data_IF_013360293082
#
_entry.id   IF_013360293082
#
_cell.length_a   1.000
_cell.length_b   1.000
_cell.length_c   1.000
_cell.angle_alpha   90.00
_cell.angle_beta   90.00
_cell.angle_gamma   90.00
#
_symmetry.space_group_name_H-M   'P 1'
#
loop_
_entity.id
_entity.type
_entity.pdbx_description
1 polymer ?
#
# COMPACT_ATOMS: atom_id res chain seq x y z
N UNK A 1 -14.71 2.75 8.15
CA UNK A 1 -15.25 3.49 9.35
C UNK A 1 -15.33 4.75 8.79
N UNK A 2 -13.67 5.20 9.26
CA UNK A 2 -12.95 6.69 8.77
C UNK A 2 -13.03 7.15 8.12
N UNK A 3 -13.16 6.74 6.26
CA UNK A 3 -13.25 7.07 5.37
C UNK A 3 -14.79 7.68 5.19
N UNK A 4 -15.50 7.15 5.53
CA UNK A 4 -17.15 7.14 5.08
C UNK A 4 -17.56 8.51 6.48
N UNK A 5 -16.73 8.97 7.27
CA UNK A 5 -17.23 9.57 8.09
C UNK A 5 -16.56 10.88 7.74
N UNK A 6 -15.17 10.91 7.54
CA UNK A 6 -14.59 12.20 6.57
C UNK A 6 -14.94 12.88 5.55
N UNK A 7 -15.74 11.45 4.75
CA UNK A 7 -16.32 11.67 3.27
C UNK A 7 -18.04 12.47 3.42
N UNK A 8 -18.50 12.24 4.47
CA UNK A 8 -19.53 12.77 4.98
C UNK A 8 -19.49 14.12 5.39
N UNK A 9 -18.77 14.95 6.43
CA UNK A 9 -18.32 16.28 6.51
C UNK A 9 -18.56 16.56 5.15
N UNK A 10 -17.24 16.08 4.21
CA UNK A 10 -17.36 17.19 2.78
C UNK A 10 -18.74 17.40 1.95
N UNK A 11 -19.56 15.78 2.44
CA UNK A 11 -20.83 16.13 1.63
C UNK A 11 -22.13 16.83 2.34
N UNK A 12 -21.89 17.20 3.92
CA UNK A 12 -22.21 18.34 4.13
C UNK A 12 -22.21 19.39 3.58
N UNK A 13 -20.70 20.04 3.56
CA UNK A 13 -20.50 20.86 3.17
C UNK A 13 -20.35 21.07 2.03
N UNK A 14 -20.63 20.14 1.08
CA UNK A 14 -20.62 20.26 -0.81
C UNK A 14 -22.27 20.82 -0.63
N UNK A 15 -23.44 20.07 0.23
CA UNK A 15 -24.67 20.78 0.29
C UNK A 15 -25.07 21.85 0.81
N UNK A 16 -24.55 22.73 1.22
CA UNK A 16 -24.23 24.00 1.41
C UNK A 16 -23.87 24.58 0.00
N UNK A 17 -22.64 24.65 -0.31
CA UNK A 17 -22.43 25.40 -0.87
C UNK A 17 -22.79 25.46 -2.43
N UNK A 18 -23.07 24.28 -2.88
CA UNK A 18 -23.90 23.39 -4.20
C UNK A 18 -25.13 23.00 -4.45
N UNK A 19 -25.76 23.59 -3.33
CA UNK A 19 -27.61 22.29 -3.21
C UNK A 19 -28.34 23.35 -4.50
N UNK A 20 -28.76 23.08 -5.18
CA UNK A 20 -30.04 23.58 -5.92
C UNK A 20 -29.32 24.33 -7.07
N UNK A 21 -27.48 24.46 -7.32
CA UNK A 21 -27.25 25.47 -8.36
C UNK A 21 -27.19 24.39 -9.62
N UNK A 22 -26.97 23.14 -9.69
CA UNK A 22 -26.74 21.98 -10.87
C UNK A 22 -27.44 21.95 -11.70
N UNK A 23 -28.72 22.73 -11.97
CA UNK A 23 -29.79 23.15 -12.85
C UNK A 23 -29.17 23.63 -14.28
N UNK A 24 -29.85 23.10 -15.17
CA UNK A 24 -29.30 23.67 -16.55
C UNK A 24 -30.63 23.43 -17.49
N UNK A 25 -30.69 24.48 -18.61
CA UNK A 25 -31.73 24.23 -19.52
C UNK A 25 -31.03 23.62 -20.89
N UNK A 26 -31.81 22.85 -21.02
CA UNK A 26 -31.76 21.76 -22.28
C UNK A 26 -32.58 22.63 -23.41
N UNK A 27 -32.49 22.49 -24.66
CA UNK A 27 -33.06 22.77 -25.70
C UNK A 27 -33.69 21.45 -26.20
N UNK A 28 -35.28 22.16 -26.35
CA UNK A 28 -36.19 21.39 -27.15
C UNK A 28 -36.04 20.87 -28.12
N UNK A 29 -35.52 22.12 -28.99
CA UNK A 29 -35.14 21.74 -30.36
C UNK A 29 -34.37 22.64 -30.70
N UNK A 30 -34.21 22.65 -31.97
CA UNK A 30 -32.43 22.65 -32.60
C UNK A 30 -32.62 24.50 -32.81
N UNK A 31 -33.84 24.66 -33.55
CA UNK A 31 -34.22 26.59 -33.29
C UNK A 31 -34.20 27.33 -31.85
N UNK A 32 -34.01 26.77 -30.72
CA UNK A 32 -33.63 27.54 -29.44
C UNK A 32 -31.84 27.41 -29.53
N UNK A 33 -31.40 27.55 -30.06
CA UNK A 33 -30.26 27.15 -29.99
C UNK A 33 -29.47 28.70 -29.78
N UNK A 34 -30.26 30.10 -30.66
CA UNK A 34 -29.89 31.71 -31.09
C UNK A 34 -31.25 32.34 -30.23
N UNK A 35 -31.91 32.10 -28.84
CA UNK A 35 -32.46 33.09 -28.04
C UNK A 35 -31.72 33.38 -27.58
N UNK A 36 -31.72 34.68 -26.94
CA UNK A 36 -31.51 35.58 -26.46
C UNK A 36 -32.07 35.69 -24.96
N UNK A 37 -31.41 35.44 -23.92
CA UNK A 37 -32.54 35.60 -22.46
C UNK A 37 -32.18 34.13 -21.37
N UNK A 38 -31.73 33.24 -22.02
CA UNK A 38 -31.64 31.93 -21.36
C UNK A 38 -30.58 32.05 -19.68
N UNK A 39 -30.82 32.79 -19.32
CA UNK A 39 -30.41 33.09 -18.34
C UNK A 39 -30.33 32.81 -16.77
N UNK A 40 -32.22 32.92 -16.49
CA UNK A 40 -32.58 32.20 -15.34
C UNK A 40 -33.70 31.09 -15.95
N UNK A 41 -34.05 30.54 -15.36
CA UNK A 41 -35.18 28.78 -14.80
C UNK A 41 -36.45 29.71 -15.43
N UNK A 42 -37.40 30.70 -15.24
CA UNK A 42 -38.52 31.43 -15.82
C UNK A 42 -38.61 31.30 -17.26
N UNK A 43 -37.08 31.84 -17.65
CA UNK A 43 -37.03 32.60 -19.06
C UNK A 43 -36.74 31.21 -19.94
N UNK A 44 -35.77 30.40 -19.56
CA UNK A 44 -35.80 28.73 -19.77
C UNK A 44 -37.21 28.33 -20.70
N UNK A 45 -38.13 27.95 -19.70
CA UNK A 45 -39.42 27.25 -19.92
C UNK A 45 -40.17 28.32 -20.45
N UNK A 46 -40.23 29.75 -20.59
CA UNK A 46 -40.88 30.20 -21.34
C UNK A 46 -40.39 30.34 -22.74
N UNK A 47 -39.19 30.18 -23.35
CA UNK A 47 -38.58 29.88 -24.36
C UNK A 47 -38.54 28.62 -25.13
N UNK A 48 -39.62 27.59 -23.92
CA UNK A 48 -40.70 26.26 -24.28
C UNK A 48 -38.86 25.45 -24.15
N UNK A 49 -37.40 25.75 -23.19
CA UNK A 49 -36.85 24.28 -23.37
C UNK A 49 -36.83 24.09 -21.79
N UNK A 50 -36.04 22.79 -21.38
CA UNK A 50 -36.41 21.88 -20.17
C UNK A 50 -35.46 22.65 -19.31
N UNK A 51 -36.06 22.65 -17.81
CA UNK A 51 -35.18 22.97 -17.15
C UNK A 51 -34.37 21.93 -16.06
N UNK A 52 -33.68 21.16 -16.51
CA UNK A 52 -32.97 19.81 -15.74
C UNK A 52 -31.81 20.05 -14.89
N UNK A 53 -31.82 18.88 -13.88
CA UNK A 53 -30.80 19.15 -13.05
C UNK A 53 -29.75 18.30 -14.05
N UNK A 54 -28.03 18.11 -13.55
CA UNK A 54 -27.23 17.39 -13.73
C UNK A 54 -27.62 16.20 -12.85
N UNK A 55 -26.97 14.58 -13.64
CA UNK A 55 -26.77 13.14 -13.20
C UNK A 55 -25.87 13.19 -11.44
N UNK A 56 -25.05 14.57 -11.76
CA UNK A 56 -24.28 14.54 -10.58
C UNK A 56 -24.82 15.66 -9.64
N UNK A 57 -25.16 15.75 -9.09
CA UNK A 57 -25.62 16.82 -7.97
C UNK A 57 -25.52 17.02 -6.76
N UNK A 58 -25.40 18.23 -6.01
CA UNK A 58 -25.55 17.94 -4.59
C UNK A 58 -26.70 18.41 -3.99
N UNK A 59 -27.75 18.67 -4.65
CA UNK A 59 -29.01 18.87 -3.21
C UNK A 59 -29.22 18.20 -1.93
N UNK A 60 -29.04 16.73 -2.45
CA UNK A 60 -29.30 16.32 -1.24
C UNK A 60 -27.92 15.43 -0.73
N UNK A 61 -27.63 14.84 0.12
CA UNK A 61 -26.71 14.49 1.49
C UNK A 61 -26.30 12.95 0.74
N UNK A 62 -27.62 12.40 0.23
CA UNK A 62 -27.14 10.90 -0.78
C UNK A 62 -26.50 11.44 -1.92
N UNK A 63 -27.31 11.81 -2.71
CA UNK A 63 -26.83 12.52 -3.75
C UNK A 63 -25.20 13.39 -3.89
N UNK A 64 -24.75 14.05 -3.02
CA UNK A 64 -23.63 14.38 -2.86
C UNK A 64 -22.27 13.31 -2.35
N UNK A 65 -22.74 12.10 -1.30
CA UNK A 65 -21.95 11.24 -1.40
C UNK A 65 -21.83 10.54 -2.69
N UNK A 66 -22.74 9.92 -2.82
CA UNK A 66 -22.62 9.82 -4.54
C UNK A 66 -21.49 10.25 -5.68
N UNK A 67 -21.80 11.52 -5.54
CA UNK A 67 -20.99 12.17 -6.74
C UNK A 67 -19.40 12.78 -5.87
N UNK A 68 -19.26 12.54 -4.80
CA UNK A 68 -18.22 12.58 -3.71
C UNK A 68 -17.53 11.03 -3.70
N UNK A 69 -18.02 10.05 -3.87
CA UNK A 69 -17.60 9.12 -4.11
C UNK A 69 -17.24 8.87 -5.42
N UNK A 70 -17.91 9.66 -6.86
CA UNK A 70 -17.19 9.27 -8.30
C UNK A 70 -15.71 10.72 -8.15
N UNK A 71 -15.94 11.36 -7.24
CA UNK A 71 -14.97 12.28 -7.00
C UNK A 71 -13.39 11.36 -6.52
N UNK A 72 -13.98 10.81 -5.86
CA UNK A 72 -13.12 10.28 -4.95
C UNK A 72 -12.38 8.67 -5.46
N UNK A 73 -12.38 8.78 -6.61
CA UNK A 73 -12.30 7.06 -7.18
C UNK A 73 -11.19 7.92 -8.70
N UNK A 74 -11.88 9.01 -8.44
CA UNK A 74 -10.76 9.62 -9.65
C UNK A 74 -11.42 9.14 -11.25
N UNK A 75 -12.69 8.74 -11.34
CA UNK A 75 -13.20 8.70 -12.48
C UNK A 75 -14.73 9.62 -12.51
N UNK A 76 -14.43 10.49 -14.22
CA UNK A 76 -15.44 11.50 -14.56
C UNK A 76 -15.75 12.50 -13.44
N UNK A 77 -14.66 12.53 -12.48
CA UNK A 77 -14.48 13.90 -11.47
C UNK A 77 -14.56 15.24 -11.93
N UNK A 78 -13.84 15.58 -13.09
CA UNK A 78 -13.05 16.24 -14.02
C UNK A 78 -14.38 17.51 -14.36
N UNK A 79 -15.66 16.38 -14.90
CA UNK A 79 -16.81 17.01 -15.49
C UNK A 79 -17.85 17.34 -14.32
N UNK A 80 -17.69 17.05 -13.35
CA UNK A 80 -18.26 17.35 -12.15
C UNK A 80 -17.29 18.65 -11.45
N UNK A 81 -16.56 18.55 -11.65
CA UNK A 81 -15.41 20.27 -10.96
C UNK A 81 -16.00 21.10 -12.10
N UNK A 82 -15.43 20.71 -13.18
CA UNK A 82 -15.83 21.76 -14.05
C UNK A 82 -17.70 22.21 -14.15
N UNK A 83 -18.67 21.61 -14.27
CA UNK A 83 -20.12 21.63 -14.00
C UNK A 83 -20.21 22.73 -12.85
N UNK A 84 -19.48 22.31 -11.29
CA UNK A 84 -19.23 23.28 -10.27
C UNK A 84 -18.13 24.60 -10.55
N UNK A 85 -17.64 24.80 -11.49
CA UNK A 85 -17.08 25.87 -11.60
C UNK A 85 -17.88 26.65 -12.55
N UNK A 86 -18.87 26.40 -13.24
CA UNK A 86 -19.33 26.98 -14.41
C UNK A 86 -21.23 27.66 -13.16
N UNK A 87 -21.12 26.87 -11.98
CA UNK A 87 -22.28 27.40 -10.99
C UNK A 87 -22.25 29.08 -11.05
N UNK A 88 -23.38 29.54 -10.96
CA UNK A 88 -23.90 30.61 -10.57
C UNK A 88 -24.80 30.29 -9.39
N UNK A 89 -25.94 31.21 -9.27
CA UNK A 89 -26.66 31.15 -8.39
C UNK A 89 -28.14 30.42 -8.55
N UNK A 90 -28.78 29.74 -7.62
CA UNK A 90 -30.09 29.64 -7.86
C UNK A 90 -30.87 29.84 -8.92
N UNK A 91 -31.16 28.75 -9.50
CA UNK A 91 -32.68 29.24 -10.67
C UNK A 91 -31.78 30.11 -12.01
N UNK A 92 -30.47 30.17 -11.78
CA UNK A 92 -29.78 30.66 -12.84
C UNK A 92 -28.92 29.97 -13.75
N UNK A 93 -28.75 29.91 -15.16
CA UNK A 93 -28.03 28.94 -16.28
C UNK A 93 -26.80 29.21 -16.06
N UNK A 94 -25.73 28.02 -15.71
CA UNK A 94 -24.58 28.17 -15.44
C UNK A 94 -23.80 28.84 -16.66
N UNK A 95 -23.02 29.52 -16.34
CA UNK A 95 -21.90 30.47 -17.44
C UNK A 95 -20.32 30.31 -16.86
N UNK A 96 -19.62 29.69 -18.02
CA UNK A 96 -18.23 29.12 -18.22
C UNK A 96 -17.41 30.11 -17.59
N UNK A 97 -16.77 29.68 -16.25
CA UNK A 97 -16.12 30.23 -15.13
C UNK A 97 -16.84 31.19 -14.52
N UNK A 98 -18.17 31.29 -14.33
CA UNK A 98 -18.43 32.03 -12.73
C UNK A 98 -17.36 32.03 -11.80
N UNK A 99 -17.32 31.03 -11.39
CA UNK A 99 -16.70 30.58 -9.79
C UNK A 99 -15.83 29.69 -10.07
N UNK A 100 -14.68 30.19 -10.61
CA UNK A 100 -13.77 29.76 -10.61
C UNK A 100 -13.09 28.86 -9.24
N UNK A 101 -13.41 29.33 -8.03
CA UNK A 101 -12.83 29.07 -6.69
C UNK A 101 -13.40 27.92 -6.13
N UNK A 102 -14.23 27.02 -6.96
CA UNK A 102 -15.00 26.08 -6.61
C UNK A 102 -14.42 24.97 -6.58
N UNK A 103 -13.41 25.08 -8.07
CA UNK A 103 -12.22 24.04 -8.08
C UNK A 103 -11.44 23.51 -6.85
N UNK A 104 -11.32 24.58 -5.86
CA UNK A 104 -10.01 24.58 -4.45
C UNK A 104 -10.88 23.56 -4.04
N UNK A 105 -12.15 23.55 -3.55
CA UNK A 105 -12.79 22.24 -3.35
C UNK A 105 -13.04 20.76 -3.36
N UNK A 106 -12.81 20.66 -4.80
CA UNK A 106 -12.57 19.32 -5.55
C UNK A 106 -10.82 19.28 -5.01
N UNK A 107 -9.64 19.94 -5.42
CA UNK A 107 -8.82 19.41 -4.87
C UNK A 107 -8.07 19.14 -3.56
N UNK A 108 -8.74 19.56 -2.79
CA UNK A 108 -8.69 19.49 -1.25
C UNK A 108 -9.22 18.37 -0.97
N UNK A 109 -10.31 18.10 -1.25
CA UNK A 109 -10.93 16.63 -1.18
C UNK A 109 -10.15 16.01 -1.74
N UNK A 110 -9.83 15.91 -3.06
CA UNK A 110 -9.05 14.42 -3.56
C UNK A 110 -8.07 14.98 -2.53
N UNK A 111 -7.01 15.59 -2.53
CA UNK A 111 -5.38 15.63 -1.88
C UNK A 111 -5.83 14.50 -0.51
N UNK A 112 -6.75 15.31 0.37
CA UNK A 112 -7.18 14.49 1.91
C UNK A 112 -7.37 13.17 1.67
N UNK A 113 -8.74 12.54 0.59
CA UNK A 113 -9.20 11.07 0.06
C UNK A 113 -8.03 10.64 -0.14
N UNK A 114 -7.35 10.96 -0.94
CA UNK A 114 -6.20 10.18 -1.28
C UNK A 114 -5.11 9.53 -0.27
N UNK A 115 -4.84 11.01 0.75
CA UNK A 115 -4.34 10.55 2.21
C UNK A 115 -4.64 9.39 2.39
N UNK A 116 -5.94 9.43 3.17
CA UNK A 116 -6.68 8.41 4.08
C UNK A 116 -6.78 7.61 3.17
N UNK A 117 -7.15 7.52 2.04
CA UNK A 117 -7.20 5.54 1.14
C UNK A 117 -5.93 5.21 0.96
N UNK A 118 -4.72 6.03 0.65
CA UNK A 118 -3.38 5.31 1.33
C UNK A 118 -2.99 4.79 2.45
N UNK A 119 -3.50 5.24 3.11
CA UNK A 119 -3.02 5.20 4.97
C UNK A 119 -3.79 3.86 5.30
N UNK A 120 -5.13 3.94 4.83
CA UNK A 120 -5.88 3.01 5.03
C UNK A 120 -5.71 1.46 4.18
N UNK A 121 -5.14 1.43 3.09
CA UNK A 121 -4.38 0.54 2.24
C UNK A 121 -3.58 -0.15 2.71
N UNK A 122 -2.54 0.84 2.88
CA UNK A 122 -1.42 0.75 4.05
C UNK A 122 -1.31 -0.35 4.94
N UNK A 123 -1.97 0.28 5.80
CA UNK A 123 -2.47 -0.30 7.26
C UNK A 123 -3.35 -1.89 7.23
N UNK A 124 -4.06 -2.10 5.92
CA UNK A 124 -4.27 -3.31 6.01
C UNK A 124 -3.89 -3.96 5.13
N UNK A 125 -2.67 -4.16 4.28
CA UNK A 125 -1.54 -4.78 3.68
C UNK A 125 -0.70 -4.92 4.50
N UNK A 126 0.03 -3.98 5.12
CA UNK A 126 1.07 -4.02 5.89
C UNK A 126 0.81 -5.22 7.28
N UNK A 127 -0.43 -4.87 7.95
CA UNK A 127 -1.28 -5.93 8.51
C UNK A 127 -1.11 -7.78 8.24
N UNK A 128 -1.42 -7.71 6.71
CA UNK A 128 -1.83 -8.98 6.35
C UNK A 128 0.03 -9.64 5.49
N UNK A 129 0.78 -8.56 5.24
CA UNK A 129 2.16 -9.13 5.11
C UNK A 129 2.78 -9.70 6.66
N UNK A 130 2.25 -8.57 7.81
CA UNK A 130 3.04 -9.30 9.32
C UNK A 130 2.21 -10.85 9.21
N UNK A 131 1.02 -10.86 9.44
CA UNK A 131 0.34 -12.24 9.29
C UNK A 131 0.90 -13.65 8.45
N UNK A 132 1.26 -12.96 7.08
CA UNK A 132 1.75 -13.85 6.23
C UNK A 132 3.34 -14.30 6.84
N UNK A 133 4.30 -13.21 7.02
CA UNK A 133 5.42 -13.52 7.60
C UNK A 133 5.43 -14.71 8.50
N UNK A 134 4.40 -14.35 9.89
CA UNK A 134 4.64 -15.13 10.83
C UNK A 134 3.57 -16.79 10.20
N UNK A 135 3.15 -16.55 9.38
CA UNK A 135 2.30 -18.45 8.88
C UNK A 135 3.34 -18.84 8.66
N UNK A 136 4.18 -17.91 7.15
CA UNK A 136 5.92 -18.58 6.39
C UNK A 136 7.05 -19.20 7.77
N UNK A 137 7.10 -18.34 8.63
CA UNK A 137 8.02 -19.03 9.90
C UNK A 137 7.36 -19.86 10.79
N UNK A 138 5.93 -20.17 10.58
CA UNK A 138 5.52 -21.10 11.76
C UNK A 138 5.42 -20.22 13.02
N UNK A 139 5.35 -19.01 13.33
CA UNK A 139 5.68 -18.51 14.38
C UNK A 139 4.37 -17.61 14.91
N UNK A 140 3.08 -17.73 13.85
CA UNK A 140 1.69 -16.60 13.94
C UNK A 140 0.84 -17.16 15.33
N UNK A 141 1.09 -17.97 15.70
CA UNK A 141 0.63 -18.51 17.28
C UNK A 141 1.47 -18.33 18.50
N UNK A 142 2.78 -17.62 18.35
CA UNK A 142 3.38 -17.49 19.81
C UNK A 142 2.64 -15.97 20.12
N UNK A 143 2.96 -15.37 21.66
CA UNK A 143 3.29 -13.97 21.80
C UNK A 143 4.66 -13.13 21.28
N UNK A 144 4.31 -11.58 21.23
CA UNK A 144 5.10 -10.88 20.53
C UNK A 144 6.93 -11.42 21.33
N UNK A 145 6.88 -11.77 22.66
CA UNK A 145 8.20 -11.53 23.67
C UNK A 145 9.02 -12.84 22.77
N UNK A 146 7.53 -13.94 22.41
CA UNK A 146 8.66 -14.95 21.78
C UNK A 146 9.11 -15.48 20.69
N UNK A 147 8.28 -14.24 20.29
CA UNK A 147 8.79 -14.03 18.78
C UNK A 147 9.96 -13.25 19.01
N UNK A 148 10.14 -12.12 19.58
CA UNK A 148 11.69 -11.08 19.39
C UNK A 148 12.49 -12.34 20.20
N UNK A 149 12.30 -13.41 21.12
CA UNK A 149 13.66 -14.11 21.27
C UNK A 149 13.83 -15.08 19.90
N UNK A 150 13.19 -15.69 19.02
CA UNK A 150 13.25 -16.71 18.27
C UNK A 150 14.09 -15.83 17.21
N UNK A 151 13.63 -14.49 16.69
CA UNK A 151 14.73 -13.81 15.69
C UNK A 151 15.87 -13.34 16.29
N UNK A 152 15.90 -13.14 17.34
CA UNK A 152 17.56 -12.76 18.15
C UNK A 152 18.52 -14.23 17.76
N UNK A 153 17.59 -15.63 18.66
CA UNK A 153 18.72 -16.72 18.13
C UNK A 153 18.94 -17.05 16.76
N UNK A 154 18.05 -16.73 15.63
CA UNK A 154 18.29 -17.29 14.35
C UNK A 154 19.06 -15.89 14.10
N UNK A 155 19.09 -14.59 14.24
CA UNK A 155 20.26 -13.66 14.05
C UNK A 155 21.97 -13.85 14.55
N UNK A 156 21.58 -14.69 15.54
CA UNK A 156 23.15 -14.80 16.82
C UNK A 156 23.31 -16.19 15.97
N UNK A 157 22.60 -17.27 14.92
CA UNK A 157 23.05 -18.43 14.26
C UNK A 157 23.76 -18.02 13.28
N UNK A 158 22.81 -16.99 12.19
CA UNK A 158 23.22 -16.45 11.07
C UNK A 158 24.77 -15.43 11.03
N UNK A 159 25.24 -14.83 12.64
CA UNK A 159 26.39 -14.04 12.06
C UNK A 159 27.73 -14.83 11.86
N UNK A 160 28.37 -14.67 11.67
CA UNK A 160 30.03 -14.93 11.07
C UNK A 160 30.72 -14.64 12.08
N UNK A 161 31.53 -15.38 12.51
CA UNK A 161 32.53 -14.56 13.54
C UNK A 161 33.59 -13.90 12.86
N UNK A 162 33.91 -13.02 13.35
CA UNK A 162 35.02 -12.08 12.57
C UNK A 162 36.13 -12.31 13.32
N UNK A 163 36.93 -13.10 12.24
CA UNK A 163 38.52 -13.55 12.65
C UNK A 163 39.33 -12.53 13.12
N UNK A 164 39.64 -12.29 14.75
CA UNK A 164 40.69 -11.29 14.73
C UNK A 164 41.79 -11.41 13.89
N UNK A 165 42.42 -10.84 13.39
CA UNK A 165 43.87 -11.28 12.49
C UNK A 165 45.03 -12.20 13.73
N UNK A 166 45.56 -12.92 13.51
CA UNK A 166 46.08 -13.60 14.07
C UNK A 166 47.65 -12.79 14.27
N UNK A 167 47.98 -12.77 15.78
CA UNK A 167 49.13 -12.22 16.25
C UNK A 167 50.43 -12.38 15.61
N UNK A 168 51.38 -11.34 14.89
CA UNK A 168 52.15 -11.92 14.43
C UNK A 168 53.30 -12.93 14.80
N UNK A 169 53.68 -12.90 16.14
CA UNK A 169 54.09 -14.07 16.10
C UNK A 169 53.67 -15.74 16.62
N UNK A 170 52.50 -15.95 16.31
CA UNK A 170 51.53 -16.90 15.85
C UNK A 170 51.69 -17.00 14.33
N UNK A 171 51.67 -15.81 13.56
CA UNK A 171 51.60 -16.29 12.05
C UNK A 171 52.92 -16.84 11.65
N UNK A 172 53.63 -16.43 11.76
CA UNK A 172 55.01 -17.27 11.84
C UNK A 172 55.21 -18.65 11.98
N UNK A 173 54.30 -18.73 13.75
CA UNK A 173 54.54 -20.47 13.54
C UNK A 173 53.97 -21.09 12.49
N UNK A 174 52.45 -20.86 12.73
CA UNK A 174 51.76 -21.22 11.39
C UNK A 174 52.20 -21.41 9.75
N UNK A 175 53.00 -20.42 9.36
CA UNK A 175 53.84 -20.66 8.65
C UNK A 175 55.11 -21.56 8.21
N UNK A 176 55.76 -21.48 9.84
CA UNK A 176 56.95 -22.65 9.88
C UNK A 176 56.25 -23.93 9.87
N UNK A 177 55.02 -24.24 10.62
CA UNK A 177 54.82 -25.82 11.19
C UNK A 177 54.28 -26.06 9.40
N UNK A 178 53.44 -25.76 8.43
CA UNK A 178 52.94 -25.91 7.42
C UNK A 178 54.27 -25.93 6.18
N UNK A 179 55.05 -25.88 6.56
CA UNK A 179 56.65 -26.18 5.35
C UNK A 179 56.11 -27.86 5.62
N UNK A 180 56.46 -29.01 4.49
CA UNK A 180 55.97 -30.20 4.66
C UNK A 180 57.74 -30.82 4.78
N UNK A 181 57.62 -31.21 5.89
CA UNK A 181 58.73 -32.42 6.70
C UNK A 181 59.51 -33.17 5.59
N UNK A 182 60.67 -32.78 5.23
CA UNK A 182 61.20 -33.48 3.97
C UNK A 182 62.16 -34.77 4.43
N UNK A 183 61.53 -36.17 4.72
CA UNK A 183 61.80 -37.19 5.26
C UNK A 183 63.00 -37.55 3.95
N UNK A 184 64.38 -37.43 5.34
CA UNK A 184 65.41 -37.79 3.89
C UNK A 184 65.53 -39.73 4.31
N UNK A 185 65.04 -40.32 2.87
CA UNK A 185 64.82 -42.06 2.76
C UNK A 185 66.02 -42.82 3.28
N UNK A 186 66.54 -43.04 4.48
CA UNK A 186 67.62 -44.00 5.33
C UNK A 186 67.30 -45.38 4.77
N UNK A 187 67.83 -45.78 3.42
CA UNK A 187 67.74 -47.36 3.20
C UNK A 187 68.51 -48.36 3.81
N UNK A 188 67.15 -49.03 4.55
CA UNK A 188 67.44 -50.23 5.20
C UNK A 188 68.19 -50.91 6.93
N UNK A 189 66.91 -51.08 7.27
CA UNK A 189 67.01 -51.75 8.40
C UNK A 189 65.78 -51.20 8.81
N UNK A 190 65.19 -52.68 9.49
CA UNK A 190 65.52 -53.99 9.68
C UNK A 190 64.41 -54.61 10.33
N UNK A 191 64.10 -56.05 10.12
CA UNK A 191 62.98 -57.26 9.78
C UNK A 191 62.81 -57.33 11.58
N UNK A 192 61.53 -57.10 11.95
CA UNK A 192 61.24 -57.61 13.34
C UNK A 192 59.55 -57.76 13.42
N UNK A 193 58.91 -58.86 12.81
CA UNK A 193 58.53 -60.23 13.24
C UNK A 193 57.51 -59.90 14.53
N UNK A 194 56.18 -59.99 14.44
CA UNK A 194 55.26 -61.20 14.98
C UNK A 194 54.69 -60.58 16.62
N UNK A 195 53.48 -60.99 16.48
CA UNK A 195 52.43 -61.69 17.48
C UNK A 195 51.49 -60.14 17.06
N UNK A 196 49.71 -61.24 17.52
CA UNK A 196 49.17 -61.79 17.41
C UNK A 196 47.66 -61.64 17.69
N UNK A 197 46.85 -62.14 16.73
CA UNK A 197 45.57 -61.77 16.53
C UNK A 197 44.55 -62.39 18.15
N UNK A 198 43.28 -62.62 17.69
CA UNK A 198 42.03 -62.86 18.78
C UNK A 198 41.67 -61.97 19.76
N UNK A 199 40.53 -61.59 20.08
CA UNK A 199 39.38 -61.92 19.39
C UNK A 199 38.17 -61.22 18.72
N UNK A 200 37.12 -62.03 18.52
CA UNK A 200 35.98 -62.30 17.41
C UNK A 200 34.82 -61.23 18.23
N UNK A 201 33.88 -60.76 17.12
CA UNK A 201 32.25 -60.09 17.90
C UNK A 201 31.50 -61.25 17.89
N UNK A 202 30.12 -61.24 17.96
CA UNK A 202 29.46 -59.99 16.78
C UNK A 202 27.92 -59.42 17.32
N UNK A 203 27.52 -58.76 16.56
CA UNK A 203 26.18 -58.69 16.08
C UNK A 203 25.34 -57.93 16.76
N UNK A 204 24.40 -56.61 16.60
CA UNK A 204 22.96 -56.15 16.14
C UNK A 204 22.30 -55.87 17.33
N UNK A 205 20.96 -55.35 17.53
CA UNK A 205 20.54 -54.28 16.68
C UNK A 205 19.29 -53.72 17.37
N UNK A 206 18.86 -52.51 17.07
CA UNK A 206 17.94 -51.85 17.47
C UNK A 206 17.17 -51.01 18.75
N UNK A 207 16.35 -50.14 18.14
CA UNK A 207 15.77 -49.26 19.17
C UNK A 207 16.13 -48.02 19.66
N UNK A 208 16.04 -46.72 19.54
CA UNK A 208 14.63 -46.26 19.14
C UNK A 208 14.72 -44.56 19.07
N UNK A 209 13.88 -44.00 18.11
CA UNK A 209 13.77 -42.85 17.27
C UNK A 209 12.52 -42.06 18.50
N UNK A 210 12.72 -40.75 19.00
CA UNK A 210 11.75 -39.51 19.21
C UNK A 210 12.72 -38.63 19.74
#
# INVERSE_FOLDING_TARGET
>A
MVLLLVWLIFGILAVELFGGKFYSCTPSTLDFSMAPGRNDAEKCVAAGGAWTNAPESFDNIFLSMRSLFICGTLNGWVSIMLNACDVTEVDQSPKRNASEYNALFFLVFIMIGSFFLVSLLLAVIFDNFIKLQDEVLGIGMLTDQQKAWIHLQLNIIRIKPRLLPLPPSLRQMKSKNNQPKRITFIPGLFNRTKRRREDKGPLTTLFFKM
#
